data_IF_846268441070
#
_entry.id   IF_846268441070
#
_cell.length_a   1.000
_cell.length_b   1.000
_cell.length_c   1.000
_cell.angle_alpha   90.00
_cell.angle_beta   90.00
_cell.angle_gamma   90.00
#
_symmetry.space_group_name_H-M   'P 1'
#
loop_
_entity.id
_entity.type
_entity.pdbx_description
1 polymer ?
#
# COMPACT_ATOMS: atom_id res chain seq x y z
N UNK A 1 -0.74 -18.48 30.63
CA UNK A 1 -1.37 -18.01 29.13
C UNK A 1 -0.19 -17.76 28.30
N UNK A 2 0.44 -16.46 28.17
CA UNK A 2 1.24 -16.09 27.02
C UNK A 2 2.43 -17.42 26.98
N UNK A 3 3.37 -17.32 27.91
CA UNK A 3 4.35 -18.27 27.98
C UNK A 3 3.84 -19.75 27.52
N UNK A 4 2.81 -20.03 28.18
CA UNK A 4 1.66 -21.54 27.87
C UNK A 4 1.69 -21.71 26.27
N UNK A 5 1.41 -20.73 25.65
CA UNK A 5 1.10 -20.52 24.09
C UNK A 5 2.08 -20.75 23.49
N UNK A 6 3.64 -19.44 23.81
CA UNK A 6 4.61 -19.57 22.99
C UNK A 6 5.31 -20.67 23.05
N UNK A 7 5.49 -22.05 24.38
CA UNK A 7 6.21 -22.95 24.91
C UNK A 7 5.11 -24.55 23.69
N UNK A 8 3.83 -23.91 23.76
CA UNK A 8 2.95 -25.03 23.15
C UNK A 8 3.45 -25.04 21.43
N UNK A 9 3.56 -23.95 20.65
CA UNK A 9 3.76 -23.25 19.36
C UNK A 9 5.04 -23.81 19.45
N UNK A 10 6.88 -24.02 20.26
CA UNK A 10 7.63 -24.55 20.15
C UNK A 10 7.86 -25.68 20.28
N UNK A 11 7.10 -26.71 21.28
CA UNK A 11 7.07 -27.72 21.31
C UNK A 11 6.27 -28.79 20.43
N UNK A 12 6.05 -28.46 19.55
CA UNK A 12 4.95 -28.50 18.70
C UNK A 12 5.88 -29.60 18.23
N UNK A 13 5.99 -31.05 17.34
CA UNK A 13 6.00 -31.41 16.22
C UNK A 13 6.27 -30.83 14.83
N UNK A 14 7.06 -30.89 13.71
CA UNK A 14 7.04 -30.86 12.79
C UNK A 14 6.26 -31.18 11.86
N UNK A 15 5.25 -30.64 11.13
CA UNK A 15 4.05 -31.62 10.47
C UNK A 15 2.66 -31.09 11.12
N UNK A 16 2.64 -30.77 12.53
CA UNK A 16 1.66 -30.58 12.75
C UNK A 16 0.96 -29.12 13.52
N UNK A 17 -0.55 -29.64 13.66
CA UNK A 17 -1.24 -28.40 14.05
C UNK A 17 -1.86 -28.27 15.27
N UNK A 18 -1.55 -26.53 15.45
CA UNK A 18 -2.02 -26.11 16.64
C UNK A 18 -3.77 -25.36 16.34
N UNK A 19 -4.41 -26.12 17.34
CA UNK A 19 -5.73 -25.55 17.07
C UNK A 19 -5.57 -24.44 18.70
N UNK A 20 -6.19 -23.61 17.99
CA UNK A 20 -6.90 -22.40 19.26
C UNK A 20 -8.07 -22.51 19.59
N UNK A 21 -8.97 -22.70 20.81
CA UNK A 21 -10.33 -22.54 20.55
C UNK A 21 -10.28 -21.68 21.95
N UNK A 22 -11.61 -21.11 21.58
CA UNK A 22 -12.77 -19.98 22.93
C UNK A 22 -11.09 -18.58 22.66
N UNK A 23 -11.85 -17.32 23.72
CA UNK A 23 -11.07 -16.67 24.08
C UNK A 23 -10.07 -16.56 24.73
N UNK A 24 -9.34 -15.86 24.26
CA UNK A 24 -7.77 -15.41 24.62
C UNK A 24 -7.51 -14.61 24.77
N UNK A 25 -7.37 -14.50 26.21
CA UNK A 25 -7.17 -12.89 26.39
C UNK A 25 -5.73 -12.63 27.47
N UNK A 26 -4.37 -11.79 26.58
CA UNK A 26 -3.32 -11.52 27.44
C UNK A 26 -3.45 -10.15 27.56
N UNK A 27 -3.30 -9.50 28.59
CA UNK A 27 -2.52 -8.06 29.06
C UNK A 27 -1.01 -8.17 28.76
N UNK A 28 0.04 -7.32 28.15
CA UNK A 28 1.26 -7.35 28.15
C UNK A 28 1.48 -5.92 28.80
N UNK A 29 2.42 -6.39 29.86
CA UNK A 29 2.85 -5.01 30.61
C UNK A 29 4.85 -5.06 30.85
N UNK A 30 4.88 -6.81 30.32
CA UNK A 30 6.70 -6.67 29.94
C UNK A 30 6.95 -7.85 28.90
N UNK A 31 8.09 -7.97 28.25
CA UNK A 31 8.45 -8.86 27.67
C UNK A 31 9.82 -9.72 27.21
N UNK A 32 10.08 -10.84 27.10
CA UNK A 32 11.31 -10.47 26.68
C UNK A 32 11.95 -10.26 25.41
N UNK A 33 13.33 -9.60 25.59
CA UNK A 33 13.74 -8.68 24.58
C UNK A 33 14.41 -9.99 23.91
N UNK A 34 13.99 -9.91 22.46
CA UNK A 34 15.06 -10.84 21.62
C UNK A 34 15.58 -10.30 20.68
N UNK A 35 16.98 -10.23 19.93
CA UNK A 35 17.88 -9.54 19.32
C UNK A 35 18.79 -11.03 18.18
N UNK A 36 17.98 -10.33 17.24
CA UNK A 36 18.25 -11.04 15.76
C UNK A 36 19.83 -10.22 14.97
N UNK A 37 20.61 -10.43 15.30
CA UNK A 37 22.18 -9.47 14.59
C UNK A 37 21.79 -8.10 15.21
N UNK A 38 22.02 -7.70 14.10
CA UNK A 38 21.64 -5.53 14.91
C UNK A 38 20.02 -5.15 15.02
N UNK A 39 18.81 -6.48 14.72
CA UNK A 39 17.95 -6.16 14.93
C UNK A 39 17.08 -6.22 16.19
N UNK A 40 16.65 -5.05 17.20
CA UNK A 40 16.04 -5.96 18.30
C UNK A 40 14.45 -5.23 18.18
N UNK A 41 13.72 -6.24 17.67
CA UNK A 41 12.32 -6.57 18.00
C UNK A 41 12.42 -7.21 19.67
N UNK A 42 10.85 -6.91 19.85
CA UNK A 42 11.08 -7.79 21.23
C UNK A 42 9.62 -8.35 20.82
N UNK A 43 9.72 -9.73 20.77
CA UNK A 43 8.62 -10.58 19.82
C UNK A 43 7.86 -10.73 21.58
N UNK A 44 6.35 -10.65 21.31
CA UNK A 44 5.76 -11.58 22.63
C UNK A 44 5.88 -12.61 22.26
N UNK A 45 5.13 -13.56 21.30
CA UNK A 45 5.18 -14.70 20.91
C UNK A 45 6.30 -15.14 19.70
N UNK A 46 7.30 -15.84 20.22
CA UNK A 46 8.44 -16.06 19.11
C UNK A 46 8.08 -17.80 18.55
N UNK A 47 8.46 -17.81 17.43
CA UNK A 47 7.77 -18.95 16.50
C UNK A 47 9.40 -19.08 16.02
N UNK A 48 10.31 -20.50 16.23
CA UNK A 48 10.86 -20.80 16.12
C UNK A 48 10.60 -22.24 15.85
N UNK A 49 9.93 -22.88 14.93
CA UNK A 49 9.98 -24.03 14.67
C UNK A 49 9.21 -24.29 13.62
N UNK A 50 9.59 -25.20 12.20
CA UNK A 50 9.59 -25.17 11.33
C UNK A 50 8.20 -25.88 10.78
N UNK A 51 7.31 -26.08 9.46
CA UNK A 51 6.21 -26.39 9.26
C UNK A 51 5.04 -27.00 9.94
N UNK A 52 4.59 -25.79 10.53
CA UNK A 52 3.87 -25.74 11.45
C UNK A 52 2.42 -25.18 11.32
N UNK A 53 1.68 -25.25 11.62
CA UNK A 53 -0.07 -24.55 11.23
C UNK A 53 -0.69 -23.85 12.64
N UNK A 54 -0.94 -23.11 13.22
CA UNK A 54 -1.72 -22.65 14.18
C UNK A 54 -3.04 -21.80 13.54
N UNK A 55 -4.13 -22.73 13.72
CA UNK A 55 -5.55 -22.64 13.32
C UNK A 55 -6.05 -22.11 14.41
N UNK A 56 -6.42 -20.99 14.24
CA UNK A 56 -7.36 -20.12 15.00
C UNK A 56 -9.02 -20.58 15.13
N UNK A 57 -9.30 -21.84 14.54
CA UNK A 57 -11.05 -22.30 14.23
C UNK A 57 -12.20 -21.51 14.83
N UNK A 58 -11.82 -21.49 15.56
CA UNK A 58 -13.10 -20.38 16.96
C UNK A 58 -12.19 -19.84 17.83
N UNK A 59 -11.27 -19.15 17.66
CA UNK A 59 -10.44 -18.66 18.77
C UNK A 59 -10.17 -17.08 18.53
N UNK A 60 -10.48 -16.06 19.68
CA UNK A 60 -10.73 -14.97 19.42
C UNK A 60 -9.43 -14.56 20.22
N UNK A 61 -8.33 -13.90 19.59
CA UNK A 61 -7.01 -13.25 20.20
C UNK A 61 -7.04 -12.14 21.04
N UNK A 62 -7.51 -11.27 22.01
CA UNK A 62 -7.37 -10.30 22.36
C UNK A 62 -6.24 -9.72 23.02
N UNK A 63 -5.55 -9.05 22.73
CA UNK A 63 -3.92 -8.21 23.53
C UNK A 63 -4.25 -6.93 23.71
N UNK A 64 -3.89 -6.57 24.86
CA UNK A 64 -4.13 -5.30 25.31
C UNK A 64 -2.51 -4.69 25.50
N UNK A 65 -1.50 -3.91 25.17
CA UNK A 65 -0.42 -3.60 25.18
C UNK A 65 -0.02 -2.38 25.79
N UNK A 66 0.05 -2.27 27.46
CA UNK A 66 0.03 -0.95 27.84
C UNK A 66 1.42 -0.08 27.77
N UNK A 67 2.69 -0.71 27.26
CA UNK A 67 4.31 -0.07 27.02
C UNK A 67 4.79 -0.65 25.99
N UNK A 68 4.75 0.02 24.95
CA UNK A 68 5.92 -0.04 23.50
C UNK A 68 6.69 0.61 23.60
N UNK A 69 6.87 2.15 24.31
CA UNK A 69 7.36 3.15 23.78
C UNK A 69 9.25 2.99 24.36
N UNK A 70 9.70 1.78 24.32
CA UNK A 70 11.25 1.63 24.59
C UNK A 70 11.97 1.10 23.13
N UNK A 71 10.82 0.45 22.61
CA UNK A 71 11.55 -0.80 21.23
C UNK A 71 10.81 -0.86 20.54
N UNK A 72 10.89 -1.37 19.42
CA UNK A 72 10.27 -1.98 18.53
C UNK A 72 9.28 -3.34 18.71
N UNK A 73 8.49 -3.57 18.57
CA UNK A 73 7.36 -5.01 19.30
C UNK A 73 6.89 -5.52 17.70
N UNK A 74 6.71 -6.95 18.31
CA UNK A 74 5.60 -7.85 17.51
C UNK A 74 4.88 -8.76 18.16
N UNK A 75 3.58 -8.60 18.18
CA UNK A 75 2.76 -10.17 18.84
C UNK A 75 3.48 -11.04 18.32
N UNK A 76 3.45 -11.61 17.35
CA UNK A 76 4.36 -12.65 16.39
C UNK A 76 5.59 -12.41 15.97
N UNK A 77 6.54 -13.21 16.83
CA UNK A 77 7.81 -13.14 15.71
C UNK A 77 7.92 -14.08 15.60
N UNK A 78 7.98 -14.28 14.07
CA UNK A 78 8.99 -15.22 13.21
C UNK A 78 10.28 -15.71 12.98
N UNK A 79 10.54 -16.29 13.42
CA UNK A 79 12.17 -15.96 13.71
C UNK A 79 13.17 -17.41 12.68
N UNK A 80 14.20 -16.43 11.92
CA UNK A 80 14.72 -16.22 10.78
C UNK A 80 15.28 -17.94 10.39
N UNK A 81 15.05 -18.92 11.80
CA UNK A 81 15.44 -20.56 11.43
C UNK A 81 14.11 -21.51 11.33
N UNK A 82 12.56 -20.68 11.68
CA UNK A 82 11.68 -21.63 11.38
C UNK A 82 11.29 -21.25 9.63
N UNK A 83 10.40 -22.06 8.88
CA UNK A 83 9.75 -22.24 8.02
C UNK A 83 8.74 -22.94 7.81
N UNK A 84 7.90 -22.12 6.51
CA UNK A 84 6.78 -23.02 6.15
C UNK A 84 5.80 -22.81 7.55
N UNK A 85 5.85 -22.07 8.15
CA UNK A 85 4.80 -21.42 9.18
C UNK A 85 3.96 -20.90 8.99
N UNK A 86 2.18 -21.67 9.01
CA UNK A 86 0.48 -20.95 8.61
C UNK A 86 0.11 -20.95 9.63
N UNK A 87 -0.64 -19.27 9.60
CA UNK A 87 -1.96 -18.92 10.49
C UNK A 87 -2.90 -19.09 9.92
N UNK A 88 -3.68 -19.99 10.38
CA UNK A 88 -5.01 -20.12 9.48
C UNK A 88 -6.59 -19.82 10.82
N UNK A 89 -7.38 -18.95 10.15
CA UNK A 89 -8.33 -18.93 10.94
C UNK A 89 -8.17 -17.85 11.68
N UNK A 90 -7.39 -17.05 12.10
CA UNK A 90 -6.92 -16.19 13.11
C UNK A 90 -8.16 -15.21 13.24
N UNK A 91 -8.41 -14.86 14.17
CA UNK A 91 -9.34 -13.61 14.41
C UNK A 91 -8.76 -12.72 16.10
N UNK A 92 -7.81 -11.70 15.40
CA UNK A 92 -6.81 -11.29 16.81
C UNK A 92 -7.53 -9.71 16.54
N UNK A 93 -7.26 -9.22 17.67
CA UNK A 93 -7.51 -8.10 18.14
C UNK A 93 -6.50 -7.37 19.22
N UNK A 94 -5.89 -6.48 18.63
CA UNK A 94 -5.01 -5.30 19.45
C UNK A 94 -5.20 -4.50 19.32
N UNK A 95 -4.99 -3.95 21.07
CA UNK A 95 -5.44 -2.70 21.47
C UNK A 95 -3.77 -2.15 21.91
N UNK A 96 -3.13 -1.48 21.62
CA UNK A 96 -2.02 -0.58 21.91
C UNK A 96 -2.72 0.73 23.08
N UNK A 97 -2.20 0.74 23.89
CA UNK A 97 -2.47 1.77 25.39
C UNK A 97 -1.11 2.57 25.71
N UNK A 98 -0.61 2.98 24.78
CA UNK A 98 0.93 3.53 25.05
C UNK A 98 0.65 5.11 26.00
N UNK A 99 1.02 4.99 27.52
CA UNK A 99 1.21 6.02 28.08
C UNK A 99 1.86 7.83 27.04
N UNK A 100 2.56 7.81 26.39
CA UNK A 100 3.16 8.65 25.68
C UNK A 100 3.21 8.50 24.30
N UNK A 101 3.50 9.25 23.41
CA UNK A 101 3.50 9.30 21.86
C UNK A 101 5.13 8.49 21.64
N UNK A 102 5.61 7.84 20.28
CA UNK A 102 6.43 7.14 20.17
C UNK A 102 6.37 7.15 18.73
N UNK A 103 7.68 7.18 18.10
CA UNK A 103 8.38 6.87 16.86
C UNK A 103 8.80 5.23 16.65
N UNK A 104 8.31 4.38 17.83
CA UNK A 104 8.84 3.32 18.08
C UNK A 104 7.55 2.16 16.71
N UNK A 105 7.78 1.44 16.33
CA UNK A 105 7.00 0.37 16.00
C UNK A 105 6.52 -0.91 16.78
N UNK A 106 5.30 -0.83 16.20
CA UNK A 106 4.25 -2.48 16.77
C UNK A 106 3.84 -3.08 15.18
N UNK A 107 4.16 -4.21 15.23
CA UNK A 107 3.94 -5.22 14.18
C UNK A 107 3.35 -6.07 14.69
N UNK A 108 1.65 -6.67 13.81
CA UNK A 108 1.18 -7.45 14.50
C UNK A 108 1.97 -8.90 14.15
N UNK A 109 2.60 -9.24 12.99
CA UNK A 109 3.32 -9.53 12.12
C UNK A 109 4.77 -9.26 11.84
N UNK A 110 6.02 -9.58 12.69
CA UNK A 110 7.52 -9.51 12.03
C UNK A 110 8.15 -11.10 11.82
N UNK A 111 7.48 -10.95 10.25
CA UNK A 111 8.48 -11.90 9.61
C UNK A 111 9.66 -11.85 9.03
N UNK A 112 10.41 -12.95 9.24
CA UNK A 112 12.31 -13.19 9.03
C UNK A 112 12.02 -14.65 8.09
N UNK A 113 11.45 -15.55 8.19
CA UNK A 113 10.93 -16.61 8.11
C UNK A 113 10.82 -16.81 6.61
N UNK A 114 11.41 -17.89 6.13
CA UNK A 114 10.63 -18.04 4.99
C UNK A 114 9.43 -18.85 5.25
N UNK A 115 8.48 -18.77 3.68
CA UNK A 115 7.55 -19.47 2.98
C UNK A 115 6.53 -19.04 4.48
N UNK A 116 6.37 -18.48 4.65
CA UNK A 116 5.39 -17.99 5.65
C UNK A 116 4.11 -17.37 5.01
N UNK A 117 2.76 -18.31 5.96
CA UNK A 117 1.43 -18.27 5.30
C UNK A 117 0.88 -17.58 5.99
N UNK A 118 -0.59 -16.73 5.68
CA UNK A 118 -1.50 -16.41 6.53
C UNK A 118 -2.77 -16.97 5.31
N UNK A 119 -3.84 -17.83 6.05
CA UNK A 119 -4.98 -17.49 5.26
C UNK A 119 -6.45 -17.50 6.15
N UNK A 120 -7.35 -16.67 5.10
CA UNK A 120 -8.47 -16.71 6.19
C UNK A 120 -8.51 -16.17 7.89
N UNK A 121 -7.24 -15.00 7.87
CA UNK A 121 -6.99 -14.35 8.99
C UNK A 121 -8.15 -13.34 9.41
N UNK A 122 -8.33 -12.76 10.23
CA UNK A 122 -8.92 -11.22 10.17
C UNK A 122 -7.86 -10.89 11.55
N UNK A 123 -7.86 -9.46 11.27
CA UNK A 123 -6.80 -8.55 12.37
C UNK A 123 -7.43 -7.07 12.31
N UNK A 124 -7.33 -7.14 13.49
CA UNK A 124 -8.25 -5.37 13.92
C UNK A 124 -6.94 -5.01 14.66
N UNK A 125 -6.28 -3.79 14.78
CA UNK A 125 -5.01 -3.55 15.52
C UNK A 125 -5.44 -1.87 15.60
N UNK A 126 -5.28 -1.02 16.49
CA UNK A 126 -5.75 -0.12 17.13
C UNK A 126 -4.77 0.58 17.79
N UNK A 127 -4.02 2.06 18.09
CA UNK A 127 -3.46 2.36 19.14
C UNK A 127 -4.38 3.85 19.24
N UNK A 128 -4.63 4.26 20.29
CA UNK A 128 -5.10 5.90 20.87
C UNK A 128 -3.99 6.69 21.14
N UNK A 129 -2.44 6.58 20.90
CA UNK A 129 -1.58 6.94 20.62
C UNK A 129 -0.94 7.44 19.45
N UNK A 130 -0.30 7.63 19.37
CA UNK A 130 0.93 8.05 18.07
C UNK A 130 2.07 7.28 18.40
N UNK A 131 1.98 5.86 17.47
CA UNK A 131 3.05 4.96 17.04
C UNK A 131 3.10 4.39 15.97
N UNK A 132 3.90 3.80 15.33
CA UNK A 132 4.52 3.37 13.93
C UNK A 132 3.58 1.71 13.88
N UNK A 133 2.50 1.76 13.23
CA UNK A 133 1.48 0.47 12.78
C UNK A 133 1.88 0.02 12.00
N UNK A 134 2.01 -1.52 12.01
CA UNK A 134 2.70 -2.44 10.49
C UNK A 134 1.66 -3.88 10.86
N UNK A 135 0.54 -3.54 10.08
CA UNK A 135 -0.20 -5.46 10.32
C UNK A 135 0.56 -6.31 10.06
N UNK A 136 1.75 -6.35 8.86
CA UNK A 136 2.56 -7.64 8.81
C UNK A 136 3.54 -6.99 7.93
N UNK A 137 4.49 -6.74 8.85
CA UNK A 137 5.88 -6.70 8.59
C UNK A 137 6.57 -8.34 8.08
N UNK A 138 7.36 -7.60 7.07
CA UNK A 138 7.90 -8.84 6.37
C UNK A 138 9.26 -8.60 6.06
N UNK A 139 10.18 -9.15 6.61
CA UNK A 139 11.70 -8.36 6.24
C UNK A 139 12.76 -9.16 5.75
N UNK A 140 12.84 -9.17 4.94
CA UNK A 140 14.13 -9.62 3.99
C UNK A 140 15.77 -9.35 4.40
N UNK A 141 15.64 -8.13 4.85
CA UNK A 141 17.18 -8.10 5.41
C UNK A 141 17.43 -8.40 6.14
N UNK A 142 18.11 -9.24 6.59
CA UNK A 142 19.20 -9.73 7.31
C UNK A 142 20.62 -9.27 7.31
N UNK A 143 20.57 -8.70 7.69
CA UNK A 143 22.32 -7.79 7.58
C UNK A 143 23.20 -9.34 8.42
N UNK A 144 22.99 -10.28 8.61
CA UNK A 144 23.59 -11.20 8.77
C UNK A 144 23.97 -12.82 7.83
N UNK A 145 24.66 -13.22 8.11
CA UNK A 145 25.54 -14.64 7.31
C UNK A 145 24.61 -15.25 7.31
N UNK A 146 22.99 -15.16 7.82
CA UNK A 146 21.79 -16.25 7.53
C UNK A 146 21.68 -16.25 6.19
N UNK A 147 21.51 -17.10 5.45
CA UNK A 147 20.87 -17.41 4.30
C UNK A 147 19.71 -17.16 4.20
N UNK A 148 18.88 -17.16 5.23
CA UNK A 148 17.39 -17.10 5.37
C UNK A 148 16.94 -16.02 5.66
N UNK A 149 16.22 -15.68 4.27
CA UNK A 149 15.07 -14.21 3.66
C UNK A 149 13.40 -14.83 3.61
N UNK A 150 12.95 -13.49 3.99
CA UNK A 150 11.40 -13.64 4.25
C UNK A 150 10.91 -13.98 3.05
N UNK A 151 11.45 -14.71 1.91
CA UNK A 151 10.91 -14.73 0.70
C UNK A 151 9.48 -15.62 0.99
N UNK A 152 8.94 -15.75 0.15
CA UNK A 152 7.57 -16.52 -0.59
C UNK A 152 6.43 -15.90 0.83
N UNK A 153 6.23 -15.21 1.22
CA UNK A 153 5.30 -14.88 2.02
C UNK A 153 4.03 -14.98 1.08
N UNK A 154 2.85 -15.61 1.23
CA UNK A 154 1.77 -15.60 1.14
C UNK A 154 0.64 -15.33 2.04
N UNK A 155 -0.36 -14.25 1.11
CA UNK A 155 -1.68 -13.95 2.49
C UNK A 155 -2.52 -13.78 1.26
N UNK A 156 -3.86 -14.71 1.56
CA UNK A 156 -4.80 -15.15 1.02
C UNK A 156 -5.88 -15.11 1.87
N UNK A 157 -7.01 -14.14 1.43
CA UNK A 157 -8.39 -14.20 1.83
C UNK A 157 -8.34 -13.56 3.14
N UNK A 158 -7.31 -12.37 3.48
CA UNK A 158 -7.55 -11.98 4.93
C UNK A 158 -8.53 -10.62 5.02
N UNK A 159 -8.18 -10.38 6.00
CA UNK A 159 -8.81 -8.99 6.78
C UNK A 159 -7.80 -8.32 7.69
N UNK A 160 -7.16 -7.32 7.01
CA UNK A 160 -6.19 -6.82 8.12
C UNK A 160 -6.84 -5.04 8.24
N UNK A 161 -6.76 -4.88 9.42
CA UNK A 161 -7.55 -2.97 9.57
C UNK A 161 -6.31 -2.88 10.76
N UNK A 162 -5.67 -1.65 10.36
CA UNK A 162 -4.56 -1.50 11.26
C UNK A 162 -5.26 0.55 11.14
N UNK A 163 -5.22 0.95 12.49
CA UNK A 163 -5.44 2.62 12.89
C UNK A 163 -5.01 3.07 13.78
N UNK A 164 -4.41 3.94 13.89
CA UNK A 164 -3.83 4.99 14.63
C UNK A 164 -4.76 6.17 14.84
N UNK A 165 -5.14 6.25 15.67
CA UNK A 165 -6.53 7.02 16.43
C UNK A 165 -5.92 8.20 17.21
N UNK A 166 -4.81 8.35 17.17
CA UNK A 166 -3.89 9.11 17.92
C UNK A 166 -4.70 10.80 17.16
N UNK A 167 -4.96 12.04 18.19
CA UNK A 167 -5.43 12.96 18.09
C UNK A 167 -4.21 13.99 18.06
N UNK A 168 -3.32 13.67 19.04
CA UNK A 168 -2.09 14.65 19.08
C UNK A 168 -0.76 15.11 18.28
N UNK A 169 0.16 15.70 18.28
CA UNK A 169 0.80 16.48 17.01
C UNK A 169 2.13 16.37 17.23
N UNK A 170 2.48 15.80 17.89
CA UNK A 170 4.04 15.72 17.94
C UNK A 170 5.58 15.05 17.26
N UNK A 171 4.86 13.70 16.66
CA UNK A 171 6.11 13.44 15.33
C UNK A 171 5.60 12.27 14.29
N UNK A 172 6.27 12.43 13.21
CA UNK A 172 5.98 11.94 12.27
C UNK A 172 5.60 10.49 12.76
N UNK A 173 4.33 9.82 12.19
CA UNK A 173 3.83 8.70 12.48
C UNK A 173 3.29 7.89 11.10
N UNK A 174 3.53 6.42 10.67
CA UNK A 174 3.10 5.60 9.68
C UNK A 174 2.48 4.61 10.42
N UNK A 175 1.40 4.16 9.22
CA UNK A 175 0.62 3.31 9.01
C UNK A 175 0.60 2.40 8.03
N UNK A 176 1.13 0.88 8.33
CA UNK A 176 1.11 0.05 7.17
C UNK A 176 -0.15 -1.16 7.55
N UNK A 177 -1.05 -1.60 6.31
CA UNK A 177 -1.19 -3.09 6.89
C UNK A 177 -0.37 -4.11 6.43
N UNK A 178 0.45 -3.66 4.57
CA UNK A 178 1.70 -4.90 4.84
C UNK A 178 2.87 -3.87 4.47
N UNK A 179 4.22 -4.71 5.34
CA UNK A 179 4.94 -3.50 4.47
C UNK A 179 6.26 -4.79 4.16
N UNK A 180 6.82 -5.01 2.93
CA UNK A 180 7.40 -6.25 2.35
C UNK A 180 8.54 -5.48 2.64
N UNK A 181 9.46 -5.29 3.41
CA UNK A 181 10.89 -5.16 2.66
C UNK A 181 12.02 -6.09 2.13
N UNK A 182 12.49 -5.95 0.85
CA UNK A 182 13.43 -6.74 0.32
C UNK A 182 13.35 -8.08 0.32
N UNK A 183 12.01 -8.80 0.78
CA UNK A 183 11.62 -9.65 0.27
C UNK A 183 11.17 -10.33 -0.65
N UNK A 184 11.51 -11.61 -1.38
CA UNK A 184 10.80 -11.58 -2.63
C UNK A 184 9.61 -12.12 -2.70
N UNK A 185 8.97 -12.61 -4.01
CA UNK A 185 8.21 -13.84 -4.43
C UNK A 185 6.68 -13.61 -3.11
N UNK A 186 6.51 -12.16 -3.07
CA UNK A 186 5.06 -12.38 -1.88
C UNK A 186 4.26 -12.49 -3.16
N UNK A 187 3.21 -13.23 -2.70
CA UNK A 187 1.64 -12.96 -2.87
C UNK A 187 0.85 -12.64 -2.07
N UNK A 188 -0.40 -12.19 -2.86
CA UNK A 188 -1.74 -11.52 -2.02
C UNK A 188 -2.52 -11.93 -2.49
N UNK A 189 -3.83 -12.30 -2.15
CA UNK A 189 -4.52 -12.47 -2.95
C UNK A 189 -5.93 -12.21 -1.76
N UNK A 190 -7.18 -11.99 -2.59
CA UNK A 190 -8.52 -12.51 -2.10
C UNK A 190 -8.56 -11.23 -0.33
N UNK A 191 -7.65 -10.33 -0.61
CA UNK A 191 -7.58 -9.80 1.17
C UNK A 191 -7.86 -8.08 1.12
N UNK A 192 -8.33 -7.62 2.08
CA UNK A 192 -8.88 -6.59 2.54
C UNK A 192 -7.82 -6.01 3.43
N UNK A 193 -7.63 -4.99 2.86
CA UNK A 193 -6.56 -4.06 3.78
C UNK A 193 -6.97 -2.47 3.92
N UNK A 194 -6.96 -2.07 5.21
CA UNK A 194 -7.38 -0.77 5.67
C UNK A 194 -6.19 -0.07 6.71
N UNK A 195 -5.24 0.74 6.05
CA UNK A 195 -4.36 1.35 6.63
C UNK A 195 -5.03 3.40 7.15
N UNK A 196 -5.29 3.41 8.47
CA UNK A 196 -5.96 4.22 8.93
C UNK A 196 -4.85 5.23 9.95
N UNK A 197 -4.52 6.49 9.13
CA UNK A 197 -3.56 7.25 10.00
C UNK A 197 -5.02 8.57 10.47
N UNK A 198 -5.35 8.39 11.90
CA UNK A 198 -5.82 9.74 11.82
C UNK A 198 -5.31 10.96 12.39
N UNK A 199 -3.96 11.20 12.99
CA UNK A 199 -3.11 11.61 13.45
C UNK A 199 -3.24 13.25 12.63
N UNK A 200 -3.35 13.93 13.11
CA UNK A 200 -3.34 15.13 13.08
C UNK A 200 -1.71 16.32 12.35
N UNK A 201 -0.48 15.41 12.53
CA UNK A 201 1.06 15.94 12.34
C UNK A 201 1.22 16.37 11.27
N UNK A 202 2.53 16.68 11.05
CA UNK A 202 3.11 16.58 10.20
C UNK A 202 3.86 15.58 9.47
N UNK A 203 3.95 15.18 8.33
CA UNK A 203 4.17 13.47 7.91
C UNK A 203 3.28 12.98 8.50
N UNK A 204 2.09 12.49 8.67
CA UNK A 204 1.78 11.94 8.89
C UNK A 204 1.25 10.22 7.55
N UNK A 205 1.53 9.11 7.62
CA UNK A 205 1.53 8.45 6.58
C UNK A 205 0.92 7.20 7.12
N UNK A 206 -0.59 6.83 5.86
CA UNK A 206 -0.96 5.67 5.87
C UNK A 206 -0.75 4.85 4.17
N UNK A 207 0.08 3.98 4.69
CA UNK A 207 0.03 3.10 3.11
C UNK A 207 -0.85 1.32 3.38
N UNK A 208 -1.43 1.02 2.34
CA UNK A 208 -2.13 0.29 2.45
C UNK A 208 -1.02 -0.79 1.94
N UNK A 209 -0.27 -1.32 1.01
CA UNK A 209 0.60 -1.99 0.61
C UNK A 209 2.00 -1.33 0.22
N UNK A 210 3.14 -1.50 0.98
CA UNK A 210 4.61 -1.44 0.47
C UNK A 210 5.20 -2.57 0.06
N UNK A 211 5.93 -2.78 -0.97
CA UNK A 211 6.81 -3.81 -1.36
C UNK A 211 7.92 -3.20 -1.98
N UNK A 212 9.03 -3.59 -1.68
CA UNK A 212 10.69 -3.30 -2.37
C UNK A 212 11.10 -5.25 -2.57
N UNK A 213 10.58 -6.11 -2.62
CA UNK A 213 11.10 -7.41 -2.91
C UNK A 213 10.80 -7.46 -4.57
N UNK A 214 11.77 -8.44 -4.72
CA UNK A 214 11.17 -8.55 -6.50
C UNK A 214 9.81 -9.89 -6.70
N UNK A 215 9.61 -9.96 -7.95
CA UNK A 215 8.10 -10.64 -8.34
C UNK A 215 7.12 -11.10 -7.38
N UNK A 216 6.95 -9.72 -6.84
CA UNK A 216 5.84 -9.40 -6.22
C UNK A 216 4.23 -10.00 -6.96
N UNK A 217 3.51 -10.49 -6.68
CA UNK A 217 1.96 -10.95 -7.10
C UNK A 217 0.86 -10.37 -6.41
N UNK A 218 0.08 -9.29 -6.65
CA UNK A 218 -0.87 -8.97 -5.81
C UNK A 218 -2.34 -9.27 -6.55
N UNK A 219 -2.91 -9.60 -6.51
CA UNK A 219 -4.53 -9.91 -7.34
C UNK A 219 -5.38 -9.89 -6.42
N UNK A 220 -6.69 -9.26 -7.09
CA UNK A 220 -8.25 -9.87 -6.37
C UNK A 220 -8.43 -8.47 -5.15
N UNK A 221 -7.31 -7.81 -4.70
CA UNK A 221 -6.86 -7.09 -3.19
C UNK A 221 -8.03 -6.09 -3.35
N UNK A 222 -8.73 -5.85 -1.80
CA UNK A 222 -9.13 -4.21 -1.79
C UNK A 222 -8.12 -3.97 -0.73
N UNK A 223 -7.72 -2.74 -1.12
CA UNK A 223 -6.78 -1.81 -0.28
C UNK A 223 -7.12 -0.39 -0.12
N UNK A 224 -7.07 0.15 0.85
CA UNK A 224 -7.38 1.66 1.56
C UNK A 224 -6.11 1.91 2.33
N UNK A 225 -5.87 3.13 2.29
CA UNK A 225 -5.42 3.55 2.63
C UNK A 225 -5.86 5.04 2.89
N UNK A 226 -5.94 5.59 4.20
CA UNK A 226 -6.92 6.94 4.58
C UNK A 226 -5.82 7.59 5.64
N UNK A 227 -5.57 8.29 5.42
CA UNK A 227 -4.66 10.28 6.58
C UNK A 227 -5.12 10.59 6.64
N UNK A 228 -5.84 11.21 7.31
CA UNK A 228 -6.50 12.45 8.11
C UNK A 228 -5.95 13.73 7.50
N UNK A 229 -6.80 14.76 6.70
CA UNK A 229 -6.46 16.02 6.31
C UNK A 229 -6.87 17.21 8.05
N UNK A 230 -6.31 17.93 8.60
CA UNK A 230 -6.93 18.89 9.22
C UNK A 230 -6.88 19.93 8.16
N UNK A 231 -8.61 19.92 8.03
CA UNK A 231 -9.15 21.36 7.49
C UNK A 231 -8.29 22.51 7.79
N UNK A 232 -7.64 23.00 7.06
CA UNK A 232 -7.42 25.07 7.46
C UNK A 232 -5.70 25.04 7.64
N UNK A 233 -4.84 24.27 7.62
CA UNK A 233 -3.29 24.71 7.26
C UNK A 233 -3.21 23.83 5.92
N UNK A 234 -2.64 25.13 4.90
CA UNK A 234 -1.90 24.61 3.85
C UNK A 234 -0.97 23.70 3.54
N UNK A 235 -0.12 23.93 4.52
CA UNK A 235 1.40 23.35 4.88
C UNK A 235 0.85 21.74 5.54
N UNK A 236 0.26 21.41 6.30
CA UNK A 236 0.52 20.00 6.57
C UNK A 236 0.27 18.98 5.66
N UNK A 237 1.63 17.99 5.24
CA UNK A 237 1.52 17.10 4.36
C UNK A 237 1.23 15.76 5.50
N UNK A 238 0.13 15.27 5.12
CA UNK A 238 -0.36 13.87 5.30
C UNK A 238 -0.53 13.34 4.17
N UNK A 239 -0.13 11.94 4.08
CA UNK A 239 -0.25 11.00 3.03
C UNK A 239 -0.80 9.79 2.78
N UNK A 240 -1.61 9.83 2.11
CA UNK A 240 -2.09 8.76 1.98
C UNK A 240 -1.95 7.64 0.28
N UNK A 241 -1.20 6.80 0.85
CA UNK A 241 -0.43 5.90 -0.18
C UNK A 241 -1.40 4.67 -0.28
N UNK A 242 -2.53 3.90 -1.49
CA UNK A 242 -2.67 2.83 -1.22
C UNK A 242 -2.31 2.06 -1.53
N UNK A 243 -1.21 1.59 -2.59
CA UNK A 243 -0.05 0.55 -2.78
C UNK A 243 1.36 1.57 -3.06
N UNK A 244 2.07 1.39 -2.55
CA UNK A 244 3.50 1.65 -3.31
C UNK A 244 4.54 0.32 -3.72
N UNK A 245 5.26 0.08 -4.97
CA UNK A 245 5.99 -0.85 -5.21
C UNK A 245 7.25 -0.15 -5.50
N UNK A 246 8.03 -0.76 -5.04
CA UNK A 246 9.72 -0.44 -5.20
C UNK A 246 10.18 -1.91 -5.70
N UNK A 247 9.54 -3.48 -5.74
CA UNK A 247 9.91 -3.78 -6.48
C UNK A 247 10.21 -4.38 -7.87
N UNK A 248 11.18 -5.08 -8.05
CA UNK A 248 11.20 -5.20 -9.76
C UNK A 248 10.53 -6.85 -9.96
N UNK A 249 9.66 -6.74 -11.10
CA UNK A 249 8.98 -7.65 -11.70
C UNK A 249 7.76 -7.65 -10.76
N UNK A 250 7.08 -6.66 -10.61
CA UNK A 250 5.24 -7.39 -9.59
C UNK A 250 4.76 -7.20 -10.42
N UNK A 251 4.06 -7.81 -10.37
CA UNK A 251 2.75 -7.82 -11.31
C UNK A 251 1.58 -7.15 -10.22
N UNK A 252 0.74 -6.39 -10.36
CA UNK A 252 -0.48 -5.98 -9.78
C UNK A 252 -1.58 -5.70 -10.87
N UNK A 253 -2.56 -6.77 -10.33
CA UNK A 253 -3.78 -6.74 -11.58
C UNK A 253 -5.15 -7.09 -10.53
N UNK A 254 -6.59 -6.84 -10.75
CA UNK A 254 -7.30 -6.62 -10.83
C UNK A 254 -8.03 -6.47 -9.13
N UNK A 255 -7.22 -5.21 -8.41
CA UNK A 255 -7.36 -5.05 -7.08
C UNK A 255 -8.21 -3.71 -7.40
N UNK A 256 -8.92 -3.59 -6.31
CA UNK A 256 -9.33 -2.02 -5.91
C UNK A 256 -8.43 -1.37 -4.75
N UNK A 257 -8.02 -0.32 -5.20
CA UNK A 257 -6.90 0.57 -4.81
C UNK A 257 -7.13 2.20 -4.63
N UNK A 258 -7.43 2.42 -2.81
CA UNK A 258 -7.46 3.63 -2.65
C UNK A 258 -6.75 4.34 -1.64
N UNK A 259 -6.32 5.61 -2.21
CA UNK A 259 -5.75 6.26 -1.35
C UNK A 259 -6.56 7.91 -0.85
N UNK A 260 -7.21 7.78 0.42
CA UNK A 260 -8.18 8.88 0.49
C UNK A 260 -7.76 9.90 1.37
N UNK A 261 -8.60 10.78 1.99
CA UNK A 261 -8.32 11.73 3.14
C UNK A 261 -6.98 12.19 3.54
N UNK A 262 -6.10 12.90 2.38
CA UNK A 262 -4.93 13.47 2.77
C UNK A 262 -4.38 14.69 2.04
N UNK A 263 -3.54 15.21 2.76
CA UNK A 263 -2.70 16.77 2.06
C UNK A 263 -2.73 15.96 0.20
N UNK A 264 -2.28 15.04 0.78
CA UNK A 264 -1.90 14.70 -0.80
C UNK A 264 -2.04 13.09 -1.00
N UNK A 265 -3.19 12.21 -1.47
CA UNK A 265 -3.55 11.00 -1.77
C UNK A 265 -2.82 10.45 -3.76
N UNK A 266 -2.27 8.93 -2.84
CA UNK A 266 -2.14 8.23 -4.23
C UNK A 266 -2.59 7.05 -4.35
N UNK A 267 -3.21 6.81 -5.52
CA UNK A 267 -3.78 5.05 -5.31
C UNK A 267 -3.06 4.42 -5.30
N UNK A 268 -1.54 4.39 -6.34
CA UNK A 268 -0.46 3.36 -6.71
C UNK A 268 0.58 4.20 -7.17
N UNK A 269 1.50 3.73 -6.21
CA UNK A 269 2.99 4.67 -6.96
C UNK A 269 3.52 3.20 -6.80
N UNK A 270 4.50 3.58 -8.28
CA UNK A 270 5.08 2.82 -8.99
C UNK A 270 6.42 2.78 -9.15
N UNK A 271 7.56 2.59 -8.18
CA UNK A 271 9.09 3.19 -8.49
C UNK A 271 10.03 2.05 -9.12
N UNK A 272 9.53 0.09 -9.09
CA UNK A 272 9.61 -1.10 -9.47
C UNK A 272 10.10 -0.84 -11.14
N UNK A 273 10.94 -1.54 -11.50
CA UNK A 273 10.82 -1.96 -12.82
C UNK A 273 10.48 -3.34 -13.03
N UNK A 274 9.83 -3.23 -14.56
CA UNK A 274 9.28 -3.99 -14.94
C UNK A 274 8.00 -4.45 -14.40
N UNK A 275 7.46 -3.65 -13.73
CA UNK A 275 6.03 -3.88 -13.32
C UNK A 275 4.74 -3.74 -14.20
N UNK A 276 3.75 -4.63 -13.86
CA UNK A 276 2.78 -5.05 -14.58
C UNK A 276 1.67 -4.47 -13.96
N UNK A 277 0.68 -3.55 -14.20
CA UNK A 277 -0.54 -2.78 -13.85
C UNK A 277 -1.25 -3.04 -14.43
N UNK A 278 -2.27 -3.87 -14.40
CA UNK A 278 -3.14 -4.01 -15.12
C UNK A 278 -5.05 -4.76 -14.55
N UNK A 279 -5.82 -4.14 -15.19
CA UNK A 279 -7.29 -4.62 -15.09
C UNK A 279 -7.84 -3.83 -13.31
N UNK A 280 -6.92 -3.37 -13.08
CA UNK A 280 -7.14 -2.61 -11.42
C UNK A 280 -8.43 -1.25 -11.51
N UNK A 281 -9.22 -1.12 -10.63
CA UNK A 281 -9.82 0.11 -9.93
C UNK A 281 -8.63 0.57 -8.86
N UNK A 282 -8.59 2.01 -9.98
CA UNK A 282 -7.61 2.83 -8.71
C UNK A 282 -8.40 4.23 -8.05
N UNK A 283 -8.16 4.53 -7.13
CA UNK A 283 -8.77 6.00 -6.73
C UNK A 283 -8.06 6.66 -5.77
N UNK A 284 -7.68 7.80 -6.11
CA UNK A 284 -7.14 8.73 -5.50
C UNK A 284 -8.45 10.08 -5.43
N UNK A 285 -8.57 10.57 -3.79
CA UNK A 285 -10.02 11.23 -3.33
C UNK A 285 -9.68 12.12 -2.27
N UNK A 286 -10.37 13.09 -2.72
CA UNK A 286 -10.35 13.87 -1.07
C UNK A 286 -9.44 14.67 -0.54
N UNK A 287 -8.45 15.00 -1.38
CA UNK A 287 -7.42 15.42 -1.27
C UNK A 287 -6.89 17.56 -2.11
N UNK A 288 -6.31 17.92 -1.48
CA UNK A 288 -5.32 19.29 -2.42
C UNK A 288 -5.01 18.35 -3.51
N UNK A 289 -3.85 17.86 -3.90
CA UNK A 289 -3.01 16.89 -4.86
C UNK A 289 -3.77 15.53 -4.62
N UNK A 290 -4.32 15.12 -5.43
CA UNK A 290 -4.46 13.60 -6.05
C UNK A 290 -3.84 12.67 -7.16
N UNK A 291 -3.27 11.83 -7.07
CA UNK A 291 -2.62 11.02 -8.08
C UNK A 291 -3.18 9.87 -7.85
N UNK A 292 -3.63 9.33 -8.89
CA UNK A 292 -4.59 7.95 -9.28
C UNK A 292 -3.02 6.97 -9.21
N UNK A 293 -2.05 7.23 -10.07
CA UNK A 293 -0.99 6.33 -10.43
C UNK A 293 0.15 7.09 -10.70
N UNK A 294 1.26 7.07 -9.72
CA UNK A 294 2.53 7.93 -10.03
C UNK A 294 3.52 6.65 -10.37
N UNK A 295 3.62 6.71 -11.60
CA UNK A 295 4.98 6.08 -12.09
C UNK A 295 6.32 6.44 -12.38
N UNK A 296 7.66 5.86 -11.80
CA UNK A 296 9.09 6.14 -11.42
C UNK A 296 9.91 4.77 -11.96
N UNK A 297 8.92 3.51 -11.77
CA UNK A 297 9.42 2.40 -12.77
C UNK A 297 9.51 2.54 -14.65
N UNK A 298 10.96 2.22 -14.59
CA UNK A 298 10.70 1.99 -16.19
C UNK A 298 10.28 0.77 -16.51
N UNK A 299 9.94 0.46 -17.90
CA UNK A 299 9.79 -1.15 -18.54
C UNK A 299 8.27 -1.44 -18.07
N UNK A 300 7.90 -0.68 -17.83
CA UNK A 300 6.22 -0.87 -17.02
C UNK A 300 5.24 -0.68 -17.88
N UNK A 301 4.27 -2.24 -17.50
CA UNK A 301 2.85 -1.76 -18.26
C UNK A 301 1.89 -1.26 -17.17
N UNK A 302 1.22 -0.38 -18.09
CA UNK A 302 -0.06 0.11 -17.03
C UNK A 302 -1.08 0.15 -18.30
N UNK A 303 -2.03 -0.87 -18.19
CA UNK A 303 -2.58 -1.03 -18.82
C UNK A 303 -4.10 -1.52 -18.59
N UNK A 304 -5.50 -1.67 -18.96
CA UNK A 304 -6.36 -2.01 -18.62
C UNK A 304 -7.20 -1.91 -17.32
N UNK A 305 -6.48 -0.35 -16.93
CA UNK A 305 -7.10 0.11 -15.78
C UNK A 305 -8.59 0.96 -15.86
N UNK A 306 -9.03 1.00 -14.28
CA UNK A 306 -10.18 2.16 -14.37
C UNK A 306 -9.44 3.46 -13.35
N UNK A 307 -9.71 4.06 -13.40
CA UNK A 307 -8.42 5.29 -13.16
C UNK A 307 -9.99 6.49 -12.83
N UNK A 308 -9.25 6.45 -11.23
CA UNK A 308 -10.28 7.94 -10.92
C UNK A 308 -10.11 8.69 -10.22
N UNK A 309 -10.10 9.99 -10.44
CA UNK A 309 -9.52 11.13 -9.35
C UNK A 309 -11.04 12.10 -8.93
N UNK A 310 -10.88 12.49 -7.02
CA UNK A 310 -12.08 13.52 -7.18
C UNK A 310 -11.15 15.28 -6.58
N UNK A 311 -9.91 14.46 -6.70
CA UNK A 311 -8.78 15.75 -6.15
C UNK A 311 -8.75 16.98 -7.34
N UNK A 312 -8.87 18.35 -6.12
CA UNK A 312 -9.05 19.75 -6.75
C UNK A 312 -7.28 19.77 -8.13
N UNK A 313 -6.50 19.29 -8.08
CA UNK A 313 -5.14 19.44 -8.48
C UNK A 313 -5.08 17.55 -8.76
N UNK A 314 -5.46 17.19 -9.89
CA UNK A 314 -5.61 15.57 -10.32
C UNK A 314 -4.75 15.64 -11.20
N UNK A 315 -3.65 14.46 -11.20
CA UNK A 315 -2.81 13.91 -11.92
C UNK A 315 -3.35 12.10 -11.94
N UNK A 316 -4.02 11.92 -13.25
CA UNK A 316 -4.32 10.34 -12.84
C UNK A 316 -3.40 9.81 -13.19
N UNK A 317 -2.60 9.76 -14.29
CA UNK A 317 -1.10 9.22 -14.26
C UNK A 317 -0.29 10.44 -13.88
N UNK A 318 0.82 10.16 -13.55
CA UNK A 318 2.09 10.73 -13.38
C UNK A 318 3.06 10.02 -13.84
N UNK A 319 3.26 10.56 -15.21
CA UNK A 319 5.01 9.55 -15.91
C UNK A 319 5.95 9.72 -15.47
N UNK A 320 6.96 9.36 -14.67
CA UNK A 320 8.31 9.84 -14.74
C UNK A 320 9.72 8.92 -15.00
N UNK A 321 8.95 8.42 -16.16
CA UNK A 321 10.20 7.06 -16.47
C UNK A 321 10.21 6.78 -18.18
N UNK A 322 10.77 5.94 -18.59
CA UNK A 322 10.85 5.51 -19.59
C UNK A 322 10.62 4.14 -20.74
N UNK A 323 10.21 4.15 -22.05
CA UNK A 323 10.31 2.77 -21.87
C UNK A 323 8.58 1.87 -21.41
N UNK A 324 7.89 2.69 -21.28
CA UNK A 324 6.58 2.67 -20.61
C UNK A 324 5.67 2.49 -21.23
N UNK A 325 4.71 0.99 -21.52
CA UNK A 325 3.34 1.31 -21.63
C UNK A 325 2.11 1.85 -21.31
N UNK A 326 1.20 2.91 -21.58
CA UNK A 326 -0.14 3.53 -20.57
C UNK A 326 -1.22 2.70 -22.08
N UNK A 327 -1.93 2.35 -22.04
CA UNK A 327 -2.75 1.70 -22.84
C UNK A 327 -3.94 1.17 -22.31
N UNK A 328 -5.45 1.61 -23.32
CA UNK A 328 -5.91 0.77 -22.60
C UNK A 328 -7.15 1.17 -21.50
N UNK A 329 -6.67 2.50 -20.61
CA UNK A 329 -6.92 2.55 -19.20
C UNK A 329 -8.05 3.62 -19.80
N UNK A 330 -9.50 3.59 -18.62
CA UNK A 330 -10.36 4.31 -18.67
C UNK A 330 -9.90 5.47 -17.39
N UNK A 331 -10.24 6.60 -17.91
CA UNK A 331 -9.89 7.49 -16.84
C UNK A 331 -10.18 8.85 -16.85
N UNK A 332 -10.69 8.89 -15.27
CA UNK A 332 -11.85 10.05 -15.41
C UNK A 332 -11.51 11.00 -13.68
N UNK A 333 -11.68 12.29 -13.79
CA UNK A 333 -12.14 12.98 -12.89
C UNK A 333 -13.34 13.47 -12.60
N UNK A 334 -13.73 13.19 -11.38
CA UNK A 334 -15.02 13.28 -11.26
C UNK A 334 -15.22 14.17 -9.81
N UNK A 335 -15.06 15.20 -10.58
CA UNK A 335 -15.27 16.74 -9.83
C UNK A 335 -16.02 17.88 -10.60
N UNK A 336 -17.17 18.87 -9.58
CA UNK A 336 -17.69 19.65 -10.54
C UNK A 336 -16.67 20.27 -10.89
N UNK A 337 -17.01 21.38 -12.31
CA UNK A 337 -15.21 21.58 -12.79
C UNK A 337 -15.23 23.30 -11.73
N UNK A 338 -16.53 23.71 -11.35
CA UNK A 338 -16.39 25.11 -10.59
C UNK A 338 -15.28 24.83 -9.86
N UNK A 339 -14.84 23.30 -8.67
CA UNK A 339 -14.11 23.18 -7.78
C UNK A 339 -12.52 22.28 -8.20
N UNK A 340 -12.37 22.33 -9.28
CA UNK A 340 -10.90 21.72 -9.84
C UNK A 340 -10.35 22.54 -10.48
N UNK A 341 -9.44 22.92 -10.02
CA UNK A 341 -8.38 23.96 -9.98
C UNK A 341 -7.03 24.16 -11.67
N UNK A 342 -6.80 22.43 -11.42
CA UNK A 342 -6.17 21.95 -12.75
C UNK A 342 -6.08 20.68 -12.21
N UNK A 343 -6.51 20.12 -14.11
CA UNK A 343 -6.49 18.22 -13.89
C UNK A 343 -6.10 17.75 -14.99
N UNK A 344 -5.03 16.84 -15.15
CA UNK A 344 -4.36 16.15 -16.16
C UNK A 344 -4.98 14.85 -16.26
N UNK A 345 -5.02 14.41 -17.43
CA UNK A 345 -5.36 13.17 -17.39
C UNK A 345 -4.03 12.07 -17.38
N UNK A 346 -3.21 12.52 -18.14
CA UNK A 346 -1.74 11.82 -18.69
C UNK A 346 -0.99 12.90 -18.39
N UNK A 347 0.36 13.12 -17.25
CA UNK A 347 0.98 13.90 -16.97
C UNK A 347 2.58 13.39 -17.55
N UNK A 348 2.86 13.45 -18.35
CA UNK A 348 4.42 12.55 -18.49
C UNK A 348 5.57 13.80 -18.67
N UNK A 349 5.95 13.92 -17.69
CA UNK A 349 7.25 15.24 -17.74
C UNK A 349 8.80 14.31 -17.33
N UNK A 350 9.55 15.16 -17.54
CA UNK A 350 10.86 15.17 -16.93
C UNK A 350 12.27 14.61 -18.10
N UNK A 351 12.98 14.73 -17.76
CA UNK A 351 14.22 13.88 -19.06
C UNK A 351 14.51 12.83 -18.84
N UNK A 352 13.77 12.18 -18.00
CA UNK A 352 14.04 10.03 -18.19
C UNK A 352 12.31 9.76 -18.81
N UNK A 353 11.29 10.25 -18.96
CA UNK A 353 10.01 11.07 -19.70
C UNK A 353 10.53 10.36 -21.31
N UNK A 354 10.84 9.20 -21.34
CA UNK A 354 11.22 8.51 -23.31
C UNK A 354 10.70 7.50 -23.70
N UNK A 355 10.41 7.42 -24.47
CA UNK A 355 10.12 6.14 -25.42
C UNK A 355 8.99 5.40 -24.84
N UNK A 356 8.37 6.52 -24.14
CA UNK A 356 6.64 5.88 -23.88
C UNK A 356 5.53 5.57 -24.58
N UNK A 357 4.72 4.78 -25.01
CA UNK A 357 3.72 4.38 -25.51
C UNK A 357 2.18 4.41 -25.28
N UNK A 358 1.64 5.68 -25.30
CA UNK A 358 0.22 6.28 -24.70
C UNK A 358 -0.38 5.67 -26.21
N UNK A 359 -1.59 5.07 -25.76
CA UNK A 359 -2.33 4.51 -26.75
C UNK A 359 -3.44 3.94 -26.13
N UNK A 360 -4.47 4.23 -27.01
CA UNK A 360 -5.84 3.44 -26.91
C UNK A 360 -6.91 3.65 -25.13
N UNK A 361 -6.54 4.79 -24.85
CA UNK A 361 -7.02 5.25 -23.37
C UNK A 361 -7.93 6.23 -23.69
N UNK A 362 -9.03 6.11 -22.88
CA UNK A 362 -10.45 6.47 -22.84
C UNK A 362 -10.64 7.51 -21.85
N UNK A 363 -10.16 9.00 -22.07
CA UNK A 363 -9.99 10.04 -20.84
C UNK A 363 -10.93 10.85 -20.85
N UNK A 364 -11.76 11.35 -19.45
CA UNK A 364 -12.71 12.12 -19.12
C UNK A 364 -12.55 13.58 -18.61
N UNK A 365 -13.55 14.20 -18.64
CA UNK A 365 -13.85 14.95 -17.57
C UNK A 365 -12.47 15.24 -16.92
N UNK A 366 -11.26 16.20 -17.89
CA UNK A 366 -10.01 16.45 -16.90
C UNK A 366 -10.05 17.82 -17.51
N UNK A 367 -9.50 19.03 -16.19
CA UNK A 367 -10.27 20.29 -16.29
C UNK A 367 -8.97 21.07 -16.88
N UNK A 368 -7.82 20.50 -17.26
CA UNK A 368 -6.67 21.23 -17.90
C UNK A 368 -6.34 20.22 -19.07
N UNK A 369 -5.62 19.32 -19.29
CA UNK A 369 -5.44 19.05 -20.10
C UNK A 369 -5.34 17.39 -20.19
N UNK A 370 -5.90 16.61 -22.02
CA UNK A 370 -6.25 15.39 -21.44
C UNK A 370 -4.51 15.06 -21.36
N UNK A 371 -3.86 14.86 -22.15
CA UNK A 371 -2.25 14.40 -21.82
C UNK A 371 -1.04 15.71 -22.38
N UNK A 372 -0.45 15.88 -20.97
CA UNK A 372 0.75 16.85 -21.05
C UNK A 372 2.14 16.52 -21.22
N UNK A 373 2.80 16.05 -22.61
CA UNK A 373 3.68 15.72 -22.23
C UNK A 373 5.15 16.59 -22.77
N UNK A 374 5.92 16.76 -22.48
CA UNK A 374 7.37 17.32 -22.57
C UNK A 374 8.38 15.97 -22.76
N UNK A 375 8.86 17.00 -23.48
CA UNK A 375 10.62 16.64 -24.48
C UNK A 375 10.06 15.12 -25.29
N UNK A 376 10.79 14.02 -25.22
CA UNK A 376 10.59 13.03 -25.99
C UNK A 376 9.80 11.89 -25.42
N UNK A 377 8.53 12.27 -25.15
CA UNK A 377 7.73 11.20 -24.57
C UNK A 377 7.83 9.81 -25.23
N UNK A 378 8.11 9.99 -26.40
CA UNK A 378 7.65 9.04 -27.49
C UNK A 378 6.63 8.83 -28.50
N UNK A 379 5.38 7.92 -28.75
CA UNK A 379 4.44 7.87 -29.24
C UNK A 379 3.37 8.12 -28.35
N UNK A 380 1.96 8.62 -28.86
CA UNK A 380 0.78 9.19 -28.46
C UNK A 380 0.08 8.90 -29.90
N UNK A 381 -0.97 7.80 -29.13
CA UNK A 381 -2.02 7.31 -30.91
C UNK A 381 -3.07 6.67 -30.23
N UNK A 382 -4.51 7.00 -31.20
CA UNK A 382 -5.44 6.39 -30.86
C UNK A 382 -6.39 6.34 -29.54
N UNK A 383 -5.69 7.62 -28.48
CA UNK A 383 -6.92 8.27 -27.42
C UNK A 383 -8.25 8.76 -27.82
N UNK A 384 -9.04 8.37 -27.22
CA UNK A 384 -10.50 9.15 -27.33
C UNK A 384 -10.52 9.75 -25.62
N UNK A 385 -10.34 11.47 -26.11
CA UNK A 385 -10.56 12.41 -25.68
C UNK A 385 -11.77 13.21 -25.10
N UNK A 386 -11.99 13.60 -24.29
CA UNK A 386 -12.97 14.34 -23.74
C UNK A 386 -12.25 15.62 -22.38
N UNK A 387 -11.85 16.85 -22.89
CA UNK A 387 -11.40 17.66 -21.74
C UNK A 387 -12.03 19.12 -22.24
N UNK A 388 -12.13 19.39 -20.87
CA UNK A 388 -12.83 21.14 -20.74
C UNK A 388 -11.77 22.35 -21.37
N UNK A 389 -10.29 21.79 -21.40
CA UNK A 389 -9.74 22.81 -22.27
C UNK A 389 -8.83 22.66 -23.55
N UNK A 390 -8.11 21.74 -23.28
CA UNK A 390 -6.92 20.92 -23.96
C UNK A 390 -7.23 19.38 -24.36
N UNK A 391 -6.49 19.33 -25.27
CA UNK A 391 -6.75 17.58 -25.75
C UNK A 391 -5.20 17.17 -25.64
N UNK A 392 -4.44 17.86 -26.02
CA UNK A 392 -2.63 17.29 -25.62
C UNK A 392 -2.14 18.90 -25.58
N UNK A 393 -1.49 18.94 -24.88
CA UNK A 393 -0.77 20.24 -24.56
C UNK A 393 1.09 19.75 -24.22
N UNK A 394 1.51 20.60 -24.88
CA UNK A 394 3.48 20.27 -24.93
C UNK A 394 4.28 21.22 -24.18
N UNK A 395 5.08 21.07 -23.64
CA UNK A 395 5.87 22.10 -23.59
C UNK A 395 7.26 21.61 -23.75
N UNK A 396 7.69 21.53 -25.14
CA UNK A 396 8.69 21.84 -26.14
C UNK A 396 8.44 21.46 -27.49
N UNK A 397 8.93 21.55 -28.59
CA UNK A 397 8.88 22.29 -29.90
C UNK A 397 8.85 20.68 -30.83
N UNK A 398 9.55 19.63 -30.44
CA UNK A 398 10.24 18.72 -31.96
C UNK A 398 9.66 17.01 -31.37
N UNK A 399 8.43 17.36 -30.91
CA UNK A 399 7.59 15.91 -31.32
C UNK A 399 6.45 15.65 -32.02
N UNK A 400 6.41 14.45 -33.24
CA UNK A 400 4.81 14.19 -34.03
C UNK A 400 3.99 13.95 -32.96
N UNK A 401 3.12 14.22 -32.68
CA UNK A 401 2.06 13.52 -32.12
C UNK A 401 1.03 12.93 -33.32
N UNK A 402 0.62 11.79 -33.58
CA UNK A 402 -0.55 11.00 -34.28
C UNK A 402 -1.70 11.65 -33.24
N UNK A 403 -2.99 11.94 -33.62
CA UNK A 403 -4.10 12.87 -33.46
C UNK A 403 -4.70 12.05 -32.80
N UNK A 404 -5.13 12.32 -31.43
CA UNK A 404 -6.30 11.73 -30.76
C UNK A 404 -7.53 12.08 -31.35
N UNK A 405 -8.81 10.96 -31.20
CA UNK A 405 -10.05 11.50 -31.88
C UNK A 405 -10.65 11.76 -30.78
N UNK A 406 -11.08 13.27 -30.60
CA UNK A 406 -12.33 13.93 -29.88
C UNK A 406 -13.42 13.43 -30.13
N UNK A 407 -14.13 12.80 -29.00
CA UNK A 407 -15.71 11.79 -29.05
C UNK A 407 -16.38 13.18 -29.50
N UNK A 408 -16.68 13.70 -30.46
CA UNK A 408 -18.05 14.59 -30.86
C UNK A 408 -18.69 14.80 -30.38
N UNK A 409 -19.44 13.64 -30.05
CA UNK A 409 -21.16 13.66 -29.42
C UNK A 409 -20.56 14.00 -28.05
N UNK A 410 -19.81 14.13 -27.05
CA UNK A 410 -19.78 14.69 -25.73
C UNK A 410 -19.13 16.26 -25.58
N UNK A 411 -18.90 16.88 -26.85
CA UNK A 411 -17.85 17.88 -26.84
C UNK A 411 -19.62 19.09 -26.83
N UNK A 412 -20.41 18.80 -27.52
CA UNK A 412 -21.63 19.22 -27.80
C UNK A 412 -22.28 19.93 -26.67
N UNK A 413 -22.64 18.87 -25.51
CA UNK A 413 -23.09 18.76 -24.42
C UNK A 413 -22.58 19.63 -23.37
N UNK A 414 -21.32 19.31 -23.71
CA UNK A 414 -20.71 20.86 -22.52
C UNK A 414 -20.59 22.42 -23.32
N UNK A 415 -20.75 22.85 -23.74
CA UNK A 415 -20.83 23.80 -24.41
C UNK A 415 -22.66 24.65 -24.72
N UNK A 416 -23.35 23.75 -24.40
CA UNK A 416 -24.98 24.05 -24.28
C UNK A 416 -25.21 24.19 -22.72
N UNK A 417 -24.20 24.14 -22.07
CA UNK A 417 -25.09 24.03 -21.19
C UNK A 417 -24.89 25.88 -20.38
#
# INVERSE_FOLDING_TARGET
MQQELEQRINDIKSGNEIKLTGKIKFNINRSGSFTVGRLCVKGIIQIMRSDITINGEDAEIEVDVDDCTTSDWSLFFVHPTARNVQFNNLRIKVRIQNPENTTRTFSLIYNTAYGVKLHNCQVEMYSDKQINLVGIYNNGNLDTHMETRADNLVIDNCLLKVECRANEFTKECAVYGVYNYLANSISMQNTFIYATNKGNGERQKAVGVYTSGRFGRFEGNNIKANASHNVGREKEQAYAFGFINEGLYSIISANNIVGEWAGMSVGLENCGEYAIVAGNKILATHTICGRTIRNYGSNTSIEDNVLTSTSRNARIIEQNSHNCIIGRNIMEVLMVQSECRSGCGIYAIGENCTENLICENIIRNVADCAIFADGNVGSVSNNIVTSFKETVKRAGTENQYLVNKLDERNIRSIYEI
#
